data_IF_663317753633
#
_entry.id   IF_663317753633
#
_cell.length_a   1.000
_cell.length_b   1.000
_cell.length_c   1.000
_cell.angle_alpha   90.00
_cell.angle_beta   90.00
_cell.angle_gamma   90.00
#
_symmetry.space_group_name_H-M   'P 1'
#
loop_
_entity.id
_entity.type
_entity.pdbx_description
1 polymer ?
#
# COMPACT_ATOMS: atom_id res chain seq x y z
N UNK A 1 -26.31 -6.33 -25.56
CA UNK A 1 -26.40 -5.58 -24.16
C UNK A 1 -25.56 -4.18 -24.19
N UNK A 2 -26.53 -2.92 -24.60
CA UNK A 2 -25.90 -1.80 -24.04
C UNK A 2 -25.17 -1.30 -23.00
N UNK A 3 -24.32 -0.75 -23.95
CA UNK A 3 -23.13 -0.31 -22.39
C UNK A 3 -23.44 0.59 -21.32
N UNK A 4 -24.39 1.57 -21.56
CA UNK A 4 -24.88 1.97 -20.13
C UNK A 4 -25.98 0.89 -19.27
N UNK A 5 -25.80 -0.14 -19.62
CA UNK A 5 -26.60 -0.97 -19.04
C UNK A 5 -25.83 -1.55 -18.19
N UNK A 6 -24.53 -2.19 -18.90
CA UNK A 6 -23.52 -2.59 -17.85
C UNK A 6 -22.92 -1.70 -16.66
N UNK A 7 -22.36 -0.37 -17.75
CA UNK A 7 -22.12 0.25 -16.64
C UNK A 7 -22.55 0.66 -15.47
N UNK A 8 -24.33 0.99 -15.13
CA UNK A 8 -24.90 0.79 -14.58
C UNK A 8 -24.78 -0.53 -13.28
N UNK A 9 -24.73 -1.76 -13.76
CA UNK A 9 -24.80 -2.73 -13.64
C UNK A 9 -23.28 -3.14 -12.32
N UNK A 10 -22.48 -2.27 -12.93
CA UNK A 10 -20.86 -2.46 -12.33
C UNK A 10 -21.10 -1.37 -11.45
N UNK A 11 -21.69 -0.68 -11.56
CA UNK A 11 -21.93 0.70 -10.50
C UNK A 11 -22.21 -0.44 -9.10
N UNK A 12 -23.69 -0.41 -9.59
CA UNK A 12 -24.36 -1.48 -8.46
C UNK A 12 -23.78 -2.58 -7.78
N UNK A 13 -23.40 -3.60 -8.85
CA UNK A 13 -22.75 -4.82 -7.65
C UNK A 13 -21.03 -4.67 -7.45
N UNK A 14 -20.72 -3.83 -7.89
CA UNK A 14 -18.92 -3.82 -8.21
C UNK A 14 -18.39 -2.73 -7.39
N UNK A 15 -18.99 -1.61 -7.29
CA UNK A 15 -18.52 -0.55 -6.48
C UNK A 15 -18.71 -0.25 -5.30
N UNK A 16 -18.31 -0.96 -4.41
CA UNK A 16 -18.52 -0.58 -2.92
C UNK A 16 -18.44 0.43 -1.87
N UNK A 17 -19.38 1.51 -1.49
CA UNK A 17 -18.59 2.41 -0.63
C UNK A 17 -17.57 2.66 -0.29
N UNK A 18 -17.13 4.22 -0.23
CA UNK A 18 -15.74 4.33 -0.21
C UNK A 18 -15.01 3.98 1.42
N UNK A 19 -16.18 4.11 2.27
CA UNK A 19 -15.86 3.64 3.91
C UNK A 19 -15.33 2.24 3.75
N UNK A 20 -15.95 1.29 2.82
CA UNK A 20 -15.31 -0.19 3.16
C UNK A 20 -14.09 -0.11 2.59
N UNK A 21 -13.10 1.08 1.63
CA UNK A 21 -11.56 0.98 1.46
C UNK A 21 -11.16 0.58 2.24
N UNK A 22 -11.22 1.12 3.48
CA UNK A 22 -10.45 1.10 4.84
C UNK A 22 -10.09 -0.06 5.86
N UNK A 23 -11.23 -0.67 4.87
CA UNK A 23 -11.37 -2.31 6.69
C UNK A 23 -10.25 -3.15 5.58
N UNK A 24 -9.61 -3.51 4.86
CA UNK A 24 -8.20 -4.29 4.38
C UNK A 24 -6.78 -3.65 5.57
N UNK A 25 -6.95 -2.21 5.08
CA UNK A 25 -5.78 -1.47 5.96
C UNK A 25 -6.18 -1.55 7.33
N UNK A 26 -7.27 -1.17 7.95
CA UNK A 26 -7.74 -1.85 9.50
C UNK A 26 -7.24 -3.34 9.43
N UNK A 27 -8.15 -4.39 8.79
CA UNK A 27 -7.65 -5.63 9.28
C UNK A 27 -6.09 -5.70 9.41
N UNK A 28 -5.46 -5.32 8.50
CA UNK A 28 -3.76 -5.91 8.51
C UNK A 28 -3.16 -5.39 9.28
N UNK A 29 -3.56 -3.63 10.10
CA UNK A 29 -2.80 -3.61 11.08
C UNK A 29 -3.37 -3.81 12.69
N UNK A 30 -4.67 -4.98 12.59
CA UNK A 30 -4.97 -5.17 13.71
C UNK A 30 -5.52 -6.36 14.20
N UNK A 31 -5.40 -7.76 12.58
CA UNK A 31 -5.45 -8.89 12.67
C UNK A 31 -4.26 -9.24 13.36
N UNK A 32 -4.55 -10.77 13.97
CA UNK A 32 -3.63 -11.60 14.44
C UNK A 32 -2.95 -12.10 13.06
N UNK A 33 -3.72 -12.80 12.53
CA UNK A 33 -3.74 -13.34 11.41
C UNK A 33 -2.91 -12.94 10.02
N UNK A 34 -2.90 -11.15 10.19
CA UNK A 34 -2.35 -10.70 9.19
C UNK A 34 -0.81 -10.29 9.82
N UNK A 35 -0.41 -10.05 10.90
CA UNK A 35 0.90 -10.63 11.49
C UNK A 35 1.43 -11.56 11.11
N UNK A 36 1.08 -12.64 10.40
CA UNK A 36 1.57 -13.97 10.13
C UNK A 36 1.93 -13.90 8.47
N UNK A 37 1.01 -13.23 7.86
CA UNK A 37 1.63 -12.77 6.08
C UNK A 37 2.11 -11.65 6.16
N UNK A 38 2.84 -11.39 6.84
CA UNK A 38 3.70 -9.74 6.89
C UNK A 38 4.56 -9.74 4.78
N UNK A 39 4.48 -8.99 4.67
CA UNK A 39 5.47 -8.83 3.17
C UNK A 39 4.31 -9.92 1.94
N UNK A 40 2.98 -10.25 2.20
CA UNK A 40 2.55 -9.95 0.81
C UNK A 40 1.39 -9.68 0.86
N UNK A 41 0.80 -8.60 -0.55
CA UNK A 41 0.27 -8.04 -1.21
C UNK A 41 -1.28 -8.15 -1.02
N UNK A 42 -1.87 -7.57 -0.40
CA UNK A 42 -3.23 -8.30 0.32
C UNK A 42 -4.08 -6.98 -0.66
N UNK A 43 -5.50 -8.09 -1.65
CA UNK A 43 -6.45 -7.08 -2.33
C UNK A 43 -7.47 -7.11 -1.27
N UNK A 44 -8.40 -6.46 -1.73
CA UNK A 44 -9.74 -6.18 -0.97
C UNK A 44 -10.52 -7.19 -0.54
N UNK A 45 -10.64 -7.11 0.75
CA UNK A 45 -11.85 -8.19 1.66
C UNK A 45 -10.65 -8.90 2.20
N UNK A 46 -9.35 -8.38 2.76
CA UNK A 46 -8.25 -9.29 3.40
C UNK A 46 -7.85 -10.39 3.06
N UNK A 47 -7.95 -10.77 1.79
CA UNK A 47 -7.21 -11.70 0.34
C UNK A 47 -5.88 -11.53 0.16
N UNK A 48 -5.30 -13.19 0.48
CA UNK A 48 -3.81 -12.63 -0.46
C UNK A 48 -3.89 -12.53 -2.10
N UNK A 49 -3.47 -11.36 -2.61
CA UNK A 49 -3.72 -11.48 -3.88
C UNK A 49 -1.78 -11.61 -4.37
N UNK A 50 -2.19 -11.57 -6.27
CA UNK A 50 -0.74 -11.73 -6.79
C UNK A 50 -0.49 -10.09 -6.92
N UNK A 51 0.70 -10.09 -6.46
CA UNK A 51 1.77 -8.57 -7.05
C UNK A 51 2.11 -8.67 -8.22
N UNK A 52 2.39 -7.75 -8.82
CA UNK A 52 3.43 -7.48 -9.83
C UNK A 52 4.97 -8.19 -9.56
N UNK A 53 5.17 -8.73 -10.78
CA UNK A 53 6.73 -9.51 -10.75
C UNK A 53 7.84 -8.55 -10.11
N UNK A 54 8.08 -7.63 -10.80
CA UNK A 54 8.46 -6.65 -10.21
C UNK A 54 9.02 -6.39 -8.89
N UNK A 55 7.61 -6.36 -8.00
CA UNK A 55 7.57 -5.91 -6.89
C UNK A 55 8.24 -7.32 -5.99
N UNK A 56 8.63 -8.52 -6.96
CA UNK A 56 9.21 -9.66 -5.80
C UNK A 56 10.59 -9.64 -6.28
N UNK A 57 11.26 -8.81 -6.92
CA UNK A 57 12.30 -8.64 -7.61
C UNK A 57 13.06 -7.90 -6.59
N UNK A 58 14.14 -9.14 -5.65
CA UNK A 58 15.17 -8.15 -4.80
C UNK A 58 15.85 -7.13 -5.24
N UNK A 59 17.01 -7.53 -6.43
CA UNK A 59 17.68 -6.45 -7.37
C UNK A 59 17.02 -5.91 -7.67
N UNK A 60 16.11 -5.17 -7.69
CA UNK A 60 15.45 -4.09 -8.34
C UNK A 60 14.69 -3.40 -7.10
N UNK A 61 14.78 -4.05 -5.72
CA UNK A 61 14.10 -3.48 -4.36
C UNK A 61 15.60 -3.13 -4.04
N UNK A 62 16.56 -3.64 -4.08
CA UNK A 62 17.94 -2.90 -3.63
C UNK A 62 18.04 -1.39 -4.71
N UNK A 63 18.13 -1.64 -5.50
CA UNK A 63 18.63 -0.52 -6.64
C UNK A 63 17.75 0.86 -6.40
N UNK A 64 16.54 0.30 -5.94
CA UNK A 64 15.42 1.55 -5.75
C UNK A 64 15.79 2.09 -4.37
N UNK A 65 15.98 0.71 -3.27
CA UNK A 65 16.43 1.60 -2.04
C UNK A 65 17.56 2.19 -2.24
N UNK A 66 19.04 2.07 -2.62
CA UNK A 66 20.04 3.06 -2.73
C UNK A 66 19.65 4.22 -3.79
N UNK A 67 18.88 4.09 -4.32
CA UNK A 67 18.62 5.20 -5.44
C UNK A 67 17.88 5.81 -4.05
N UNK A 68 16.47 5.60 -3.55
CA UNK A 68 16.30 6.58 -2.12
C UNK A 68 16.93 6.93 -1.42
N UNK A 69 18.08 6.06 -0.79
CA UNK A 69 18.94 6.97 0.53
C UNK A 69 19.91 8.06 0.05
N UNK A 70 19.87 7.90 -1.90
CA UNK A 70 20.43 9.07 -2.58
C UNK A 70 19.93 10.34 -2.54
N UNK A 71 18.61 10.60 -2.41
CA UNK A 71 17.90 11.89 -2.15
C UNK A 71 18.46 12.84 -1.42
N UNK A 72 17.97 14.05 -2.00
CA UNK A 72 18.32 15.14 -1.23
C UNK A 72 17.08 15.79 -0.22
N UNK A 73 16.62 14.54 0.99
CA UNK A 73 15.42 15.13 1.53
C UNK A 73 15.42 14.07 2.87
N UNK A 74 15.67 12.74 2.80
CA UNK A 74 15.51 11.70 3.67
C UNK A 74 16.02 11.63 4.49
N UNK A 75 17.35 12.66 4.60
CA UNK A 75 18.37 13.92 6.01
C UNK A 75 17.89 14.43 6.42
N UNK A 76 17.54 15.37 5.54
CA UNK A 76 16.93 16.79 5.70
C UNK A 76 15.71 16.70 7.16
N UNK A 77 15.10 15.95 7.35
CA UNK A 77 14.12 15.68 8.49
C UNK A 77 14.55 15.54 9.83
N UNK A 78 15.73 14.72 10.10
CA UNK A 78 16.31 13.87 10.79
C UNK A 78 16.95 15.04 11.49
N UNK A 79 17.43 16.17 10.83
CA UNK A 79 19.15 17.28 11.12
C UNK A 79 18.05 18.57 11.97
N UNK A 80 16.61 18.58 11.44
CA UNK A 80 15.86 19.84 11.82
C UNK A 80 15.83 19.46 13.10
N UNK A 81 15.34 17.80 13.59
CA UNK A 81 14.72 17.66 14.62
C UNK A 81 16.09 17.61 15.97
N UNK A 82 17.35 17.46 15.44
CA UNK A 82 18.15 17.61 16.62
C UNK A 82 18.51 19.23 16.79
N UNK A 83 18.75 19.44 15.74
CA UNK A 83 18.71 21.02 15.89
C UNK A 83 17.75 22.01 17.08
N UNK A 84 16.54 21.61 17.06
CA UNK A 84 15.80 21.77 18.27
C UNK A 84 15.60 21.56 19.04
N UNK A 85 16.42 20.53 19.73
CA UNK A 85 16.62 19.69 20.88
C UNK A 85 17.72 20.19 21.84
N UNK A 86 18.87 21.36 21.39
CA UNK A 86 19.73 21.79 21.82
C UNK A 86 19.62 23.43 21.91
N UNK A 87 18.50 24.07 21.93
CA UNK A 87 18.26 25.22 22.16
C UNK A 87 17.32 25.31 23.29
#
# INVERSE_FOLDING_TARGET
MPGEMKKMIKKMFFIHPPEWKSLTTLWTGTSREAGEINGKYIVPWGKVGVSRKEANDPVLAKELWTWLEGQPGIFRFELDLDSSRNT
#
